data_IF_574891216724
#
_entry.id   IF_574891216724
#
_cell.length_a   1.000
_cell.length_b   1.000
_cell.length_c   1.000
_cell.angle_alpha   90.00
_cell.angle_beta   90.00
_cell.angle_gamma   90.00
#
_symmetry.space_group_name_H-M   'P 1'
#
loop_
_entity.id
_entity.type
_entity.pdbx_description
1 polymer ?
#
# COMPACT_ATOMS: atom_id res chain seq x y z
N UNK A 1 -7.64 10.12 5.27
CA UNK A 1 -7.91 9.01 4.16
C UNK A 1 -7.31 7.86 4.74
N UNK A 2 -7.51 6.31 4.68
CA UNK A 2 -6.76 5.42 5.10
C UNK A 2 -6.27 4.97 3.28
N UNK A 3 -4.80 5.02 3.07
CA UNK A 3 -4.40 4.57 1.94
C UNK A 3 -4.64 2.97 1.38
N UNK A 4 -6.14 2.79 1.03
CA UNK A 4 -7.00 1.34 1.04
C UNK A 4 -7.25 2.14 -0.48
N UNK A 5 -7.14 1.11 -0.85
CA UNK A 5 -7.58 0.80 -2.83
C UNK A 5 -9.12 0.40 -2.56
N UNK A 6 -10.13 1.90 -2.74
CA UNK A 6 -11.41 1.10 -2.60
C UNK A 6 -12.24 0.05 -3.65
N UNK A 7 -11.12 -0.61 -4.91
CA UNK A 7 -11.68 -1.59 -5.83
C UNK A 7 -10.72 -2.99 -5.55
N UNK A 8 -9.68 -2.84 -5.00
CA UNK A 8 -8.79 -3.86 -4.77
C UNK A 8 -8.46 -3.81 -3.32
N UNK A 9 -9.47 -3.46 -2.65
CA UNK A 9 -9.07 -3.17 -1.11
C UNK A 9 -7.91 -3.42 -0.51
N UNK A 10 -6.20 -2.87 -1.51
CA UNK A 10 -5.11 -3.13 -0.86
C UNK A 10 -4.65 -1.78 0.12
N UNK A 11 -4.01 -2.14 1.37
CA UNK A 11 -3.68 -1.30 2.16
C UNK A 11 -1.91 -1.27 2.10
N UNK A 12 -1.86 -0.40 3.45
CA UNK A 12 -0.58 -0.79 4.17
C UNK A 12 0.05 -1.96 4.60
N UNK A 13 1.02 -2.47 3.79
CA UNK A 13 1.56 -3.44 4.45
C UNK A 13 3.01 -2.64 5.04
N UNK A 14 2.98 -4.27 6.23
CA UNK A 14 4.31 -3.75 7.17
C UNK A 14 5.31 -4.84 7.13
N UNK A 15 6.57 -4.59 7.80
CA UNK A 15 7.61 -5.38 7.88
C UNK A 15 8.46 -5.54 7.85
N UNK A 16 9.53 -5.87 7.83
CA UNK A 16 11.75 -5.02 7.48
C UNK A 16 12.30 -5.32 6.66
N UNK A 17 12.62 -4.26 6.51
CA UNK A 17 14.39 -3.83 5.32
C UNK A 17 15.34 -4.91 6.17
N UNK A 18 15.88 -6.11 5.51
CA UNK A 18 16.98 -6.59 5.59
C UNK A 18 17.79 -6.12 5.44
N UNK A 19 18.76 -6.29 5.56
CA UNK A 19 20.29 -5.86 5.30
C UNK A 19 21.08 -7.05 5.00
N UNK A 20 22.55 -6.83 4.59
CA UNK A 20 23.30 -8.66 4.19
C UNK A 20 23.58 -9.00 5.26
N UNK A 21 23.65 -8.12 6.58
CA UNK A 21 24.26 -8.78 8.00
C UNK A 21 23.05 -9.15 8.59
N UNK A 22 21.55 -9.47 7.68
CA UNK A 22 20.38 -9.98 8.67
C UNK A 22 19.82 -8.79 9.60
N UNK A 23 20.74 -7.65 9.03
CA UNK A 23 20.22 -6.23 10.55
C UNK A 23 18.54 -5.81 10.15
N UNK A 24 17.45 -6.56 11.01
CA UNK A 24 16.16 -5.67 10.57
C UNK A 24 15.89 -4.30 10.84
N UNK A 25 15.24 -3.13 10.40
CA UNK A 25 14.82 -2.73 10.55
C UNK A 25 12.96 -2.14 10.10
N UNK A 26 12.30 -1.80 11.06
CA UNK A 26 11.10 -1.68 10.54
C UNK A 26 10.64 -1.06 9.58
N UNK A 27 9.71 -1.34 8.15
CA UNK A 27 9.43 -0.79 7.25
C UNK A 27 7.94 -1.17 6.60
N UNK A 28 7.29 0.09 5.69
CA UNK A 28 6.01 0.06 5.86
C UNK A 28 6.02 0.22 4.29
N UNK A 29 5.42 -0.82 3.68
CA UNK A 29 5.35 -0.83 2.12
C UNK A 29 3.79 0.07 1.92
N UNK A 30 3.79 1.21 1.13
CA UNK A 30 2.49 1.67 1.02
C UNK A 30 2.33 1.67 -0.60
N UNK A 31 0.87 1.12 -1.17
CA UNK A 31 0.26 0.60 -2.31
C UNK A 31 0.83 1.83 -3.50
N UNK A 32 1.00 1.99 -4.19
CA UNK A 32 0.83 2.52 -5.37
C UNK A 32 -0.34 3.57 -5.70
N UNK A 33 -0.77 3.75 -4.79
CA UNK A 33 -2.42 4.16 -4.98
C UNK A 33 -2.26 5.62 -5.88
N UNK A 34 -2.85 5.89 -6.93
CA UNK A 34 -3.23 6.72 -7.78
C UNK A 34 -4.49 7.24 -7.93
N UNK A 35 -4.90 8.69 -7.76
CA UNK A 35 -6.60 8.99 -7.74
C UNK A 35 -6.67 9.17 -9.36
N UNK A 36 -8.09 8.30 -9.35
CA UNK A 36 -8.34 8.34 -10.60
C UNK A 36 -9.64 8.60 -10.63
N UNK A 37 -10.09 9.19 -11.49
CA UNK A 37 -11.96 9.28 -11.48
C UNK A 37 -12.57 8.08 -12.41
N UNK A 38 -13.02 7.35 -11.28
CA UNK A 38 -13.20 5.83 -11.61
C UNK A 38 -14.88 6.27 -11.83
N UNK A 39 -15.35 5.75 -12.71
CA UNK A 39 -17.24 5.38 -13.26
C UNK A 39 -17.19 3.80 -12.01
N UNK A 40 -17.85 4.40 -10.23
CA UNK A 40 -17.82 2.99 -9.67
C UNK A 40 -19.46 3.21 -9.99
N UNK A 41 -19.75 2.05 -10.28
CA UNK A 41 -21.57 1.78 -10.25
C UNK A 41 -22.51 2.52 -11.14
N UNK A 42 -21.62 3.13 -12.17
CA UNK A 42 -22.59 3.13 -13.54
C UNK A 42 -23.29 4.78 -13.49
N UNK A 43 -22.33 5.45 -12.75
CA UNK A 43 -23.03 6.69 -13.05
C UNK A 43 -21.15 8.05 -13.01
#
# INVERSE_FOLDING_TARGET
MARICAICGKGRSVGHNVSHANNKTKRIWQPNLQTVRARVSGR
#
